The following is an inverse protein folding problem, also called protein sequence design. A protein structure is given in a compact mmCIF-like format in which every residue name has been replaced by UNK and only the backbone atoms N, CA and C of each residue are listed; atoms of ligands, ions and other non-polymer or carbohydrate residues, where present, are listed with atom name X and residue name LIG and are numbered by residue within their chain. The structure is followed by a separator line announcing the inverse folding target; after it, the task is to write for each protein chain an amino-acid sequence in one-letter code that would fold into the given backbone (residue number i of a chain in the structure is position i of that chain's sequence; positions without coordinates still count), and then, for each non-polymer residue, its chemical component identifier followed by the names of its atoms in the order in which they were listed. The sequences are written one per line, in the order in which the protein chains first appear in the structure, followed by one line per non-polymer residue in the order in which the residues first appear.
data_IF_376768618964
#
_entry.id   IF_376768618964
#
_cell.length_a   1.000
_cell.length_b   1.000
_cell.length_c   1.000
_cell.angle_alpha   90.00
_cell.angle_beta   90.00
_cell.angle_gamma   90.00
#
_symmetry.space_group_name_H-M   'P 1'
#
loop_
_entity.id
_entity.type
_entity.pdbx_description
1 polymer ?
#
# COMPACT_ATOMS: atom_id res chain seq x y z
N UNK A 1 13.16 -2.57 -17.12
CA UNK A 1 12.61 -2.52 -16.10
C UNK A 1 11.50 -3.29 -15.71
N UNK A 2 11.46 -4.38 -15.09
CA UNK A 2 9.81 -4.93 -14.81
C UNK A 2 8.89 -4.02 -13.94
N UNK A 3 7.82 -3.42 -14.69
CA UNK A 3 6.56 -2.54 -13.90
C UNK A 3 6.17 -3.46 -12.64
N UNK A 4 6.13 -3.17 -11.26
CA UNK A 4 5.65 -3.71 -10.87
C UNK A 4 3.96 -4.48 -10.82
N UNK A 5 3.82 -5.14 -10.34
CA UNK A 5 2.69 -5.95 -10.16
C UNK A 5 1.46 -5.57 -9.19
N UNK A 6 0.14 -5.09 -9.14
CA UNK A 6 -0.46 -4.54 -8.27
C UNK A 6 -0.37 -5.70 -7.16
N UNK A 7 0.18 -6.54 -7.08
CA UNK A 7 0.28 -7.34 -5.93
C UNK A 7 1.63 -6.92 -5.23
N UNK A 8 2.45 -6.85 -6.02
CA UNK A 8 3.73 -6.29 -5.25
C UNK A 8 3.95 -4.85 -4.61
N UNK A 9 3.37 -4.16 -5.18
CA UNK A 9 2.98 -2.31 -4.55
C UNK A 9 1.78 -2.58 -3.24
N UNK A 10 1.09 -3.65 -3.40
CA UNK A 10 0.36 -4.08 -1.72
C UNK A 10 0.84 -4.54 -0.94
N UNK A 11 2.28 -5.31 -1.36
CA UNK A 11 2.53 -5.71 -0.66
C UNK A 11 4.07 -5.35 0.18
N UNK A 12 4.40 -3.98 -0.90
CA UNK A 12 5.28 -3.02 -0.33
C UNK A 12 4.50 -1.98 0.64
N UNK A 13 3.59 -1.83 0.06
CA UNK A 13 2.63 -0.49 1.55
C UNK A 13 2.55 -1.36 2.57
N UNK A 14 1.81 -2.74 2.75
CA UNK A 14 1.73 -3.79 3.71
C UNK A 14 3.33 -3.13 4.74
N UNK A 15 4.39 -3.95 3.92
CA UNK A 15 5.80 -3.75 4.79
C UNK A 15 6.14 -2.49 4.94
N UNK A 16 5.81 -1.08 4.46
CA UNK A 16 6.34 0.42 4.82
C UNK A 16 5.36 0.39 6.29
N UNK A 17 4.16 0.09 6.23
CA UNK A 17 3.66 0.26 7.37
C UNK A 17 3.73 -0.45 8.37
N UNK A 18 4.05 -1.68 8.58
CA UNK A 18 4.44 -2.46 9.90
C UNK A 18 5.52 -2.10 9.79
N UNK A 19 6.80 -1.67 9.08
CA UNK A 19 8.02 -0.75 9.48
C UNK A 19 7.78 0.81 10.17
N UNK A 20 6.78 1.17 9.81
CA UNK A 20 6.25 2.68 10.58
C UNK A 20 5.97 2.39 11.76
N UNK A 21 4.95 1.61 11.82
CA UNK A 21 4.39 1.06 13.24
C UNK A 21 5.44 0.34 14.29
N UNK A 22 6.43 -0.18 13.64
CA UNK A 22 7.23 -0.36 14.83
C UNK A 22 8.31 0.32 15.10
N UNK A 23 9.21 1.73 13.96
CA UNK A 23 9.78 2.50 14.53
C UNK A 23 8.75 3.67 14.95
N UNK A 24 7.60 3.72 15.30
CA UNK A 24 6.83 4.52 16.21
C UNK A 24 6.88 4.31 17.51
N UNK A 25 6.89 2.54 17.73
CA UNK A 25 6.79 2.01 19.21
C UNK A 25 8.26 1.70 19.76
N UNK A 26 9.04 1.69 18.83
CA UNK A 26 10.36 1.60 19.53
C UNK A 26 11.62 2.03 18.53
N UNK A 27 11.43 3.32 18.43
CA UNK A 27 12.27 3.80 17.69
C UNK A 27 14.36 3.55 17.98
N UNK A 28 14.77 2.55 17.19
CA UNK A 28 16.07 2.02 17.47
C UNK A 28 17.01 2.30 15.93
N UNK A 29 18.15 2.38 15.64
CA UNK A 29 18.76 2.63 14.49
C UNK A 29 18.12 1.24 13.75
N UNK A 30 17.99 0.03 13.77
CA UNK A 30 17.69 -0.94 13.01
C UNK A 30 15.63 -0.43 12.54
N UNK A 31 15.17 -0.13 13.27
CA UNK A 31 13.66 0.16 12.85
C UNK A 31 13.93 1.47 12.16
N UNK A 32 14.27 2.63 12.46
CA UNK A 32 14.70 3.39 11.52
C UNK A 32 15.55 2.89 10.12
N UNK A 33 15.93 2.41 9.61
CA UNK A 33 16.68 1.90 8.69
C UNK A 33 15.65 0.86 8.07
N UNK A 34 14.91 -0.58 8.43
CA UNK A 34 13.89 -0.70 8.10
C UNK A 34 12.79 0.54 7.55
N UNK A 35 12.25 1.32 7.83
CA UNK A 35 11.37 1.95 7.51
C UNK A 35 12.21 2.77 6.62
N UNK A 36 13.07 3.40 6.16
CA UNK A 36 13.97 3.91 5.33
C UNK A 36 14.11 2.94 3.97
N UNK A 37 14.34 1.46 4.14
CA UNK A 37 14.65 0.87 3.13
C UNK A 37 13.55 0.52 2.50
N UNK A 38 11.92 0.33 3.21
CA UNK A 38 10.82 0.19 2.51
C UNK A 38 10.04 1.28 2.07
N UNK A 39 10.55 2.30 2.40
CA UNK A 39 10.27 3.81 1.59
C UNK A 39 10.75 3.85 0.33
N UNK A 40 12.22 3.32 0.30
CA UNK A 40 12.67 3.56 -0.97
C UNK A 40 12.49 2.63 -1.52
N UNK A 41 12.35 1.31 -1.56
CA UNK A 41 11.37 0.56 -2.53
C UNK A 41 10.31 1.31 -3.02
N UNK A 42 9.14 1.50 -2.42
CA UNK A 42 8.32 2.35 -2.58
C UNK A 42 8.50 3.32 -3.45
N UNK A 43 9.49 4.18 -3.74
CA UNK A 43 9.96 5.31 -4.19
C UNK A 43 10.24 4.93 -5.47
N UNK A 44 11.32 3.24 -5.38
CA UNK A 44 12.21 2.68 -6.69
C UNK A 44 10.72 2.54 -7.26
N UNK A 45 10.03 1.68 -7.13
CA UNK A 45 8.81 0.88 -7.69
C UNK A 45 7.93 2.54 -8.07
N UNK A 46 7.76 3.27 -7.93
CA UNK A 46 6.63 4.31 -8.19
C UNK A 46 6.96 5.29 -8.85
N UNK A 47 8.50 5.28 -8.89
CA UNK A 47 9.59 6.14 -9.85
C UNK A 47 9.23 7.57 -9.53
N UNK A 48 9.15 7.86 -8.10
CA UNK A 48 9.15 8.75 -7.14
C UNK A 48 10.20 9.13 -6.50
N UNK A 49 10.78 10.14 -5.40
CA UNK A 49 11.75 10.23 -4.84
C UNK A 49 11.58 10.16 -3.30
N UNK A 50 10.04 11.16 -3.18
CA UNK A 50 8.83 11.23 -1.70
C UNK A 50 8.57 10.30 -0.87
N UNK A 51 8.82 9.66 -0.31
CA UNK A 51 7.58 8.28 0.27
C UNK A 51 6.20 8.97 0.40
N UNK A 52 5.88 10.30 0.81
CA UNK A 52 4.18 10.34 0.67
C UNK A 52 3.61 10.29 -0.68
N UNK A 53 4.43 10.77 -1.66
CA UNK A 53 4.14 10.74 -2.54
C UNK A 53 4.71 9.40 -3.52
N UNK A 54 4.88 9.17 -3.31
CA UNK A 54 5.35 7.25 -3.16
C UNK A 54 3.91 6.54 -3.30
N UNK A 55 3.28 7.14 -1.78
CA UNK A 55 2.17 6.06 -1.41
C UNK A 55 0.74 6.43 -2.19
N UNK A 56 0.56 7.68 -2.21
CA UNK A 56 -0.08 8.55 -3.26
C UNK A 56 -0.01 7.73 -4.86
N UNK A 57 1.14 7.28 -4.78
CA UNK A 57 1.19 6.91 -6.21
C UNK A 57 0.49 5.42 -6.71
N UNK A 58 1.21 5.25 -5.52
CA UNK A 58 1.02 3.89 -5.80
C UNK A 58 -0.37 3.35 -5.19
N UNK A 59 -1.33 4.21 -4.69
CA UNK A 59 -2.79 3.96 -4.14
C UNK A 59 -3.28 4.02 -5.64
N UNK A 60 -2.65 5.29 -6.16
CA UNK A 60 -3.48 5.86 -7.61
C UNK A 60 -3.27 4.60 -9.14
N UNK A 61 -2.01 4.09 -8.64
CA UNK A 61 -1.59 2.64 -9.75
C UNK A 61 -2.53 1.27 -8.70
N UNK A 62 -2.89 1.00 -7.58
CA UNK A 62 -3.64 0.61 -7.41
C UNK A 62 -4.84 0.32 -8.05
N UNK A 63 -5.78 1.50 -7.94
CA UNK A 63 -6.69 1.91 -8.04
C UNK A 63 -7.37 1.82 -9.66
N UNK A 64 -6.23 2.06 -10.64
CA UNK A 64 -6.29 2.19 -12.07
C UNK A 64 -5.96 0.54 -12.59
N UNK A 65 -5.45 -0.28 -11.69
CA UNK A 65 -5.19 -1.79 -11.92
C UNK A 65 -6.44 -2.85 -11.36
N UNK A 66 -6.99 -2.41 -10.35
CA UNK A 66 -7.87 -2.86 -10.19
C UNK A 66 -9.25 -3.02 -11.15
N UNK A 67 -9.06 -4.15 -11.73
CA UNK A 67 -10.50 -4.79 -12.59
C UNK A 67 -11.75 -3.91 -11.90
N UNK A 68 -12.74 -3.46 -12.40
CA UNK A 68 -13.71 -2.92 -11.71
C UNK A 68 -15.00 -4.31 -11.21
N UNK A 69 -14.60 -5.06 -10.13
CA UNK A 69 -15.17 -6.27 -9.49
C UNK A 69 -16.15 -5.29 -8.36
N UNK A 70 -15.81 -4.23 -8.37
CA UNK A 70 -16.50 -3.64 -7.07
C UNK A 70 -17.59 -2.82 -7.30
N UNK A 71 -18.46 -2.42 -8.48
CA UNK A 71 -19.90 -2.10 -9.11
C UNK A 71 -20.79 -3.08 -8.68
N UNK A 72 -20.58 -4.59 -7.94
CA UNK A 72 -21.60 -5.20 -7.73
C UNK A 72 -21.97 -5.20 -6.25
N UNK A 73 -21.89 -4.60 -5.02
CA UNK A 73 -22.46 -4.61 -3.52
C UNK A 73 -23.96 -3.31 -3.89
N UNK A 74 -24.54 -4.02 -4.83
CA UNK A 74 -25.90 -3.60 -4.67
C UNK A 74 -26.76 -4.89 -4.62
N UNK A 75 -26.61 -5.96 -3.53
CA UNK A 75 -27.60 -7.12 -3.56
C UNK A 75 -28.78 -6.70 -2.60
N UNK A 76 -29.76 -6.72 -2.73
CA UNK A 76 -30.89 -6.01 -1.83
C UNK A 76 -30.90 -6.77 -0.43
N UNK A 77 -31.31 -5.65 0.68
CA UNK A 77 -31.09 -6.15 1.73
C UNK A 77 -31.82 -7.19 2.34
N UNK A 78 -31.39 -8.88 2.63
CA UNK A 78 -32.07 -9.57 3.15
C UNK A 78 -32.44 -8.88 4.76
N UNK A 79 -32.99 -8.33 5.28
CA UNK A 79 -33.72 -8.51 6.76
C UNK A 79 -35.51 -8.87 6.37
N UNK A 80 -35.52 -10.15 6.69
CA UNK A 80 -37.01 -10.73 6.92
C UNK A 80 -36.81 -11.76 8.54
N UNK A 81 -37.49 -11.12 9.58
CA UNK A 81 -37.55 -11.34 10.61
C UNK A 81 -38.52 -10.97 11.20
N UNK A 82 -40.32 -11.64 11.24
CA UNK A 82 -41.22 -11.22 11.56
C UNK A 82 -41.88 -12.97 11.58
#
# INVERSE_FOLDING_TARGET
MLLPTPADLRAALSRYADAVIEDERRSTPDTVRRREDTAYTLCVMTGVSDVREAVSTADTLLRRGAPAEEAGLTGPVGVVAA
#
